data_IF_606366935056
#
_entry.id   IF_606366935056
#
_cell.length_a   1.000
_cell.length_b   1.000
_cell.length_c   1.000
_cell.angle_alpha   90.00
_cell.angle_beta   90.00
_cell.angle_gamma   90.00
#
_symmetry.space_group_name_H-M   'P 1'
#
loop_
_entity.id
_entity.type
_entity.pdbx_description
1 polymer ?
#
# COMPACT_ATOMS: atom_id res chain seq x y z
N UNK A 1 4.99 0.30 13.51
CA UNK A 1 5.03 -0.72 12.23
C UNK A 1 4.84 0.34 10.93
N UNK A 2 5.31 0.04 10.33
CA UNK A 2 5.41 0.37 8.78
C UNK A 2 4.56 0.05 7.57
N UNK A 3 3.54 0.41 6.93
CA UNK A 3 2.53 -0.28 6.42
C UNK A 3 2.74 0.22 4.36
N UNK A 4 3.51 -0.09 3.82
CA UNK A 4 3.72 -0.07 2.55
C UNK A 4 2.86 -0.61 1.42
N UNK A 5 2.23 -0.12 0.74
CA UNK A 5 1.00 -0.02 0.20
C UNK A 5 1.43 -0.34 -1.46
N UNK A 6 1.09 -1.36 -2.19
CA UNK A 6 0.94 -1.32 -3.75
C UNK A 6 0.09 -2.22 -4.37
N UNK A 7 0.08 -2.15 -5.66
CA UNK A 7 -1.26 -2.40 -6.39
C UNK A 7 -1.13 -3.02 -7.99
N UNK A 8 0.14 -2.62 -8.41
CA UNK A 8 0.88 -3.16 -9.74
C UNK A 8 2.17 -3.36 -9.51
N UNK A 9 2.58 -4.43 -10.17
CA UNK A 9 4.10 -4.74 -10.71
C UNK A 9 5.17 -3.53 -10.50
N UNK A 10 4.88 -2.45 -11.12
CA UNK A 10 5.85 -1.35 -11.48
C UNK A 10 6.12 -1.23 -9.91
N UNK A 11 5.05 -0.71 -9.01
CA UNK A 11 5.22 -0.35 -7.57
C UNK A 11 5.63 -1.02 -6.83
N UNK A 12 5.40 -2.26 -6.66
CA UNK A 12 6.09 -3.41 -6.12
C UNK A 12 7.67 -3.26 -6.45
N UNK A 13 8.10 -3.60 -7.58
CA UNK A 13 9.41 -3.15 -8.10
C UNK A 13 10.78 -2.42 -7.28
N UNK A 14 10.12 -0.77 -7.52
CA UNK A 14 9.99 0.66 -6.81
C UNK A 14 9.88 -0.09 -5.10
N UNK A 15 9.48 -0.76 -4.57
CA UNK A 15 9.27 -0.17 -3.43
C UNK A 15 10.11 -1.76 -2.67
N UNK A 16 10.73 -2.85 -3.57
CA UNK A 16 11.14 -4.01 -3.59
C UNK A 16 12.68 -3.37 -2.60
N UNK A 17 13.34 -2.45 -3.20
CA UNK A 17 15.23 -1.88 -2.47
C UNK A 17 14.24 -2.12 -1.19
N UNK A 18 13.74 -1.18 -0.96
CA UNK A 18 13.24 -0.41 0.39
C UNK A 18 12.86 -1.87 1.23
N UNK A 19 11.87 -2.83 0.69
CA UNK A 19 11.93 -4.17 1.84
C UNK A 19 13.30 -4.46 2.14
N UNK A 20 13.97 -4.69 1.20
CA UNK A 20 14.98 -5.68 1.25
C UNK A 20 16.12 -4.86 2.66
N UNK A 21 16.26 -3.50 2.57
CA UNK A 21 16.76 -2.81 3.61
C UNK A 21 16.13 -3.20 4.90
N UNK A 22 15.04 -2.79 4.36
CA UNK A 22 14.08 -2.67 5.92
C UNK A 22 13.89 -4.30 6.66
N UNK A 23 14.07 -5.69 6.08
CA UNK A 23 14.18 -6.61 6.32
C UNK A 23 14.90 -7.01 7.83
N UNK A 24 14.25 -7.23 9.09
CA UNK A 24 15.17 -7.68 10.23
C UNK A 24 15.76 -6.28 10.95
N UNK A 25 15.32 -5.04 10.35
CA UNK A 25 15.72 -4.03 11.25
C UNK A 25 14.06 -3.06 11.42
N UNK A 26 13.40 -2.75 10.58
CA UNK A 26 12.50 -2.00 10.67
C UNK A 26 11.16 -2.90 10.73
N UNK A 27 9.82 -3.01 11.66
CA UNK A 27 9.03 -3.89 11.53
C UNK A 27 8.14 -3.21 9.94
N UNK A 28 7.61 -3.82 9.50
CA UNK A 28 6.59 -3.91 8.14
C UNK A 28 5.47 -4.76 7.91
N UNK A 29 4.63 -4.08 7.49
CA UNK A 29 3.68 -4.70 6.31
C UNK A 29 3.39 -3.91 5.37
N UNK A 30 2.77 -5.30 4.38
CA UNK A 30 2.89 -4.97 2.89
C UNK A 30 1.24 -4.77 2.90
N UNK A 31 0.33 -4.14 1.62
CA UNK A 31 -0.78 -3.69 1.85
C UNK A 31 -1.04 -4.28 -0.37
N UNK A 32 -1.52 -5.34 -0.69
CA UNK A 32 -1.43 -5.56 -1.84
C UNK A 32 -3.40 -4.92 -2.19
N UNK A 33 -2.91 -3.56 -3.09
CA UNK A 33 -4.62 -2.99 -3.52
C UNK A 33 -5.14 -3.63 -4.83
N UNK A 34 -4.01 -4.58 -5.56
CA UNK A 34 -4.49 -4.90 -7.45
C UNK A 34 -5.18 -5.75 -7.08
N UNK A 35 -5.30 -6.43 -8.33
CA UNK A 35 -6.39 -6.99 -9.01
C UNK A 35 -5.49 -8.39 -9.29
N UNK A 36 -4.64 -8.27 -9.69
CA UNK A 36 -3.98 -9.57 -10.06
C UNK A 36 -3.02 -9.90 -8.79
N UNK A 37 -3.65 -11.17 -8.76
CA UNK A 37 -3.08 -11.79 -7.60
C UNK A 37 -1.80 -12.63 -8.06
N UNK A 38 -1.08 -12.78 -8.72
CA UNK A 38 -0.03 -13.45 -9.81
C UNK A 38 1.07 -12.99 -9.03
N UNK A 39 0.87 -11.67 -9.08
CA UNK A 39 2.09 -10.52 -8.46
C UNK A 39 2.04 -11.16 -7.31
N UNK A 40 1.29 -11.38 -6.40
CA UNK A 40 2.32 -11.93 -4.98
C UNK A 40 2.51 -13.05 -5.07
N UNK A 41 3.02 -14.01 -5.95
CA UNK A 41 3.35 -15.63 -6.13
C UNK A 41 5.12 -14.83 -5.70
N UNK A 42 5.44 -13.98 -5.96
CA UNK A 42 6.82 -13.43 -5.85
C UNK A 42 7.29 -12.67 -4.85
N UNK A 43 6.23 -12.09 -3.94
CA UNK A 43 6.48 -11.85 -2.51
C UNK A 43 6.24 -13.05 -1.39
N UNK A 44 7.29 -13.52 -1.49
CA UNK A 44 7.79 -14.67 -0.82
C UNK A 44 8.40 -13.49 0.98
N UNK A 45 7.97 -14.50 1.63
CA UNK A 45 8.34 -14.39 3.66
C UNK A 45 7.96 -13.12 3.81
N UNK A 46 7.11 -12.12 3.44
CA UNK A 46 6.26 -11.24 4.01
C UNK A 46 4.84 -11.25 4.22
N UNK A 47 4.55 -10.92 5.26
CA UNK A 47 3.14 -10.65 5.46
C UNK A 47 2.68 -9.66 4.34
N UNK A 48 1.24 -10.61 3.85
CA UNK A 48 0.72 -8.93 2.78
C UNK A 48 -0.81 -9.13 2.99
N UNK A 49 -0.74 -8.16 3.65
CA UNK A 49 -2.73 -7.81 3.58
C UNK A 49 -3.03 -7.47 2.30
N UNK A 50 -4.06 -8.91 1.86
CA UNK A 50 -5.05 -8.27 0.31
C UNK A 50 -6.28 -7.31 1.00
N UNK A 51 -6.47 -6.29 0.09
CA UNK A 51 -7.32 -5.29 0.33
C UNK A 51 -8.93 -6.31 -0.29
N UNK A 52 -9.63 -6.44 0.29
CA UNK A 52 -11.14 -6.76 -0.46
C UNK A 52 -12.05 -5.91 -0.84
N UNK A 53 -11.67 -5.38 -2.08
CA UNK A 53 -12.38 -4.93 -2.80
C UNK A 53 -14.38 -4.88 -3.47
N UNK A 54 -14.97 -4.30 -2.60
CA UNK A 54 -16.39 -4.56 -3.04
C UNK A 54 -17.10 -4.13 -4.54
N UNK A 55 -17.65 -5.30 -4.92
CA UNK A 55 -17.79 -4.72 -6.41
C UNK A 55 -18.95 -3.45 -6.30
N UNK A 56 -18.53 -2.62 -7.08
CA UNK A 56 -19.82 -1.24 -7.62
C UNK A 56 -19.48 -0.50 -8.70
N UNK A 57 -20.69 0.15 -8.97
CA UNK A 57 -20.75 1.03 -10.30
C UNK A 57 -19.08 1.33 -11.04
N UNK A 58 -18.49 2.38 -9.74
CA UNK A 58 -17.43 3.14 -9.48
C UNK A 58 -16.44 2.67 -8.94
N UNK A 59 -15.32 2.03 -9.97
CA UNK A 59 -14.04 1.18 -9.29
C UNK A 59 -13.63 1.86 -8.54
N UNK A 60 -12.67 3.32 -8.37
CA UNK A 60 -12.63 4.21 -7.55
C UNK A 60 -13.07 4.13 -6.11
N UNK A 61 -14.92 4.62 -6.26
CA UNK A 61 -15.17 4.78 -5.41
C UNK A 61 -15.24 3.57 -4.38
N UNK A 62 -15.20 2.14 -5.02
CA UNK A 62 -15.34 0.90 -4.33
C UNK A 62 -13.35 0.71 -3.61
N UNK A 63 -13.06 1.44 -4.54
CA UNK A 63 -11.41 1.11 -3.74
C UNK A 63 -11.28 2.14 -2.39
N UNK A 64 -11.31 3.63 -2.38
CA UNK A 64 -11.63 4.56 -1.70
C UNK A 64 -12.54 3.85 -0.60
N UNK A 65 -14.01 3.37 -0.63
CA UNK A 65 -14.48 3.10 0.31
C UNK A 65 -14.07 1.45 1.08
N UNK A 66 -13.64 0.67 0.31
CA UNK A 66 -12.88 -0.50 1.13
C UNK A 66 -11.35 0.13 1.59
N UNK A 67 -10.75 0.73 1.71
CA UNK A 67 -10.06 0.88 2.22
C UNK A 67 -10.12 2.01 3.73
N UNK A 68 -11.23 2.61 3.34
CA UNK A 68 -11.70 3.51 4.42
C UNK A 68 -12.48 2.64 5.58
N UNK A 69 -13.00 1.49 4.88
CA UNK A 69 -14.01 0.74 6.09
C UNK A 69 -13.19 -0.50 6.35
N UNK A 70 -11.65 -0.62 6.49
CA UNK A 70 -11.24 -1.81 6.59
C UNK A 70 -10.28 -1.32 7.84
N UNK A 71 -10.81 -1.22 8.91
CA UNK A 71 -9.59 -1.00 10.37
C UNK A 71 -8.36 -1.67 10.72
N UNK A 72 -8.84 -3.23 10.35
CA UNK A 72 -7.62 -4.00 10.04
C UNK A 72 -6.24 -3.41 9.63
N UNK A 73 -6.46 -2.90 8.41
CA UNK A 73 -5.38 -2.90 7.99
C UNK A 73 -4.62 -1.79 8.68
N UNK A 74 -5.02 -1.02 9.63
CA UNK A 74 -4.24 0.28 10.24
C UNK A 74 -3.72 -0.11 11.66
N UNK A 75 -4.07 -1.34 11.85
CA UNK A 75 -3.76 -1.84 13.29
C UNK A 75 -2.02 -1.84 13.63
N UNK A 76 -1.58 -1.31 14.41
CA UNK A 76 -0.47 -1.23 14.54
C UNK A 76 0.91 -0.27 14.04
N UNK A 77 -0.03 0.71 13.45
CA UNK A 77 0.45 0.71 12.25
C UNK A 77 1.12 2.70 12.43
N UNK A 78 2.19 2.75 12.60
CA UNK A 78 2.98 4.11 12.71
C UNK A 78 2.58 5.18 11.77
N UNK A 79 3.08 4.54 10.61
CA UNK A 79 3.31 5.32 9.51
C UNK A 79 3.22 4.49 8.19
N UNK A 80 2.65 5.11 7.17
CA UNK A 80 2.07 4.81 5.57
C UNK A 80 2.98 4.88 4.98
N UNK A 81 3.78 4.26 4.37
CA UNK A 81 4.44 4.78 2.96
C UNK A 81 3.71 4.20 1.30
N UNK A 82 3.70 5.54 0.80
CA UNK A 82 2.82 5.30 -0.31
C UNK A 82 3.84 5.83 -1.55
N UNK A 83 3.92 5.26 -3.01
CA UNK A 83 4.29 5.56 -3.50
C UNK A 83 3.46 5.98 -4.58
N UNK A 84 4.21 6.56 -5.56
CA UNK A 84 2.85 7.07 -7.31
C UNK A 84 1.83 8.33 -6.67
N UNK A 85 1.11 8.25 -7.64
CA UNK A 85 -0.10 9.13 -7.44
C UNK A 85 -1.42 8.14 -8.23
N UNK A 86 -1.91 7.34 -7.79
CA UNK A 86 -3.13 6.64 -8.17
C UNK A 86 -3.72 6.29 -7.29
N UNK A 87 -5.10 6.17 -7.35
CA UNK A 87 -6.01 6.54 -6.42
C UNK A 87 -6.34 5.89 -5.26
N UNK A 88 -5.37 4.68 -5.15
CA UNK A 88 -5.12 3.59 -3.96
C UNK A 88 -4.16 4.65 -3.11
N UNK A 89 -3.10 5.40 -3.50
CA UNK A 89 -2.36 6.08 -3.12
C UNK A 89 -3.15 7.43 -2.17
N UNK A 90 -4.06 8.08 -2.91
CA UNK A 90 -4.69 8.44 -2.33
C UNK A 90 -5.55 8.34 -1.16
N UNK A 91 -6.36 7.37 -1.09
CA UNK A 91 -7.53 7.06 -0.51
C UNK A 91 -6.34 5.72 0.73
N UNK A 92 -5.03 5.57 0.76
CA UNK A 92 -4.41 5.19 1.57
C UNK A 92 -4.13 6.41 2.57
N UNK A 93 -3.61 7.47 2.00
CA UNK A 93 -2.97 8.68 2.86
C UNK A 93 -4.05 9.25 3.25
N UNK A 94 -5.13 9.12 2.72
CA UNK A 94 -6.57 9.99 3.43
C UNK A 94 -7.14 9.16 4.74
N UNK A 95 -7.12 8.17 4.50
CA UNK A 95 -7.66 7.07 5.19
C UNK A 95 -6.34 7.16 6.45
N UNK A 96 -5.00 7.25 6.39
CA UNK A 96 -3.77 7.27 7.34
C UNK A 96 -3.98 8.43 7.68
N UNK A 97 -4.38 9.51 7.09
CA UNK A 97 -4.52 11.30 7.88
C UNK A 97 -5.79 11.06 8.82
N UNK A 98 -7.04 10.69 8.03
CA UNK A 98 -8.29 10.81 9.25
C UNK A 98 -7.68 9.89 10.46
N UNK A 99 -6.72 8.89 10.83
CA UNK A 99 -6.23 8.51 12.32
C UNK A 99 -5.36 8.48 12.40
N UNK A 100 -4.47 10.08 11.90
CA UNK A 100 -3.28 10.17 12.57
C UNK A 100 -2.36 9.67 12.44
N UNK A 101 -2.05 9.28 11.41
CA UNK A 101 -0.66 8.39 11.40
C UNK A 101 -0.18 8.87 10.15
N UNK A 102 1.33 9.03 10.20
CA UNK A 102 2.64 9.69 9.75
C UNK A 102 2.34 9.20 8.04
N UNK A 103 2.51 10.13 7.16
CA UNK A 103 2.13 9.22 5.87
C UNK A 103 3.24 10.14 5.22
N UNK A 104 4.18 9.01 4.37
CA UNK A 104 5.23 9.20 3.86
C UNK A 104 5.03 8.98 2.21
N UNK A 105 5.04 9.83 1.80
CA UNK A 105 4.84 9.80 0.09
C UNK A 105 6.05 9.88 -0.78
N UNK A 106 6.35 8.55 -1.21
CA UNK A 106 7.43 8.66 -2.44
C UNK A 106 7.16 9.04 -3.81
N UNK A 107 7.56 10.15 -4.15
CA UNK A 107 7.14 10.44 -5.08
C UNK A 107 8.10 9.73 -6.82
N UNK A 108 7.74 9.32 -7.47
CA UNK A 108 8.27 8.76 -8.96
C UNK A 108 9.03 9.87 -9.57
N UNK A 109 10.66 10.30 -9.56
CA UNK A 109 11.01 11.42 -9.87
C UNK A 109 11.09 11.12 -11.60
N UNK A 110 10.64 11.62 -12.19
CA UNK A 110 11.12 11.48 -13.91
C UNK A 110 11.99 11.95 -14.04
N UNK A 111 13.28 12.32 -13.95
CA UNK A 111 14.50 12.04 -14.00
C UNK A 111 15.08 10.66 -13.92
N UNK A 112 14.42 10.20 -13.01
CA UNK A 112 15.26 9.02 -12.78
C UNK A 112 14.37 7.87 -13.76
N UNK A 113 13.75 8.21 -14.65
CA UNK A 113 13.54 7.71 -15.85
C UNK A 113 14.09 7.12 -17.11
#
# INVERSE_FOLDING_TARGET
MILMAFGTRPEYIKIKPLIEKMKGKIPFKLLFTGQHVDLLANVKDQEVIRLQIKDGPNRLDSIVSSIMNQEHIFEEIDAVLVQGDTTSVFAIALAAFHRRIKVILRLISLRSL
#
